data_IF_076331425692
#
_entry.id   IF_076331425692
#
_cell.length_a   1.000
_cell.length_b   1.000
_cell.length_c   1.000
_cell.angle_alpha   90.00
_cell.angle_beta   90.00
_cell.angle_gamma   90.00
#
_symmetry.space_group_name_H-M   'P 1'
#
loop_
_entity.id
_entity.type
_entity.pdbx_description
1 polymer ?
#
# COMPACT_ATOMS: atom_id res chain seq x y z
N UNK A 1 40.23 -35.21 -10.21
CA UNK A 1 39.91 -33.68 -10.89
C UNK A 1 38.80 -33.86 -9.98
N UNK A 2 37.91 -32.67 -9.28
CA UNK A 2 36.85 -32.91 -8.66
C UNK A 2 35.03 -33.10 -9.59
N UNK A 3 34.53 -34.41 -9.05
CA UNK A 3 32.67 -34.67 -9.13
C UNK A 3 32.17 -33.20 -9.08
N UNK A 4 31.14 -33.57 -9.65
CA UNK A 4 29.84 -32.50 -8.90
C UNK A 4 29.81 -30.98 -9.93
N UNK A 5 28.31 -31.22 -10.60
CA UNK A 5 26.86 -31.00 -9.69
C UNK A 5 25.99 -31.29 -10.40
N UNK A 6 25.16 -31.84 -9.35
CA UNK A 6 23.32 -32.04 -9.95
C UNK A 6 22.95 -30.87 -9.63
N UNK A 7 21.38 -30.92 -10.64
CA UNK A 7 20.65 -29.91 -10.02
C UNK A 7 19.40 -29.61 -11.33
N UNK A 8 18.92 -30.45 -11.79
CA UNK A 8 17.07 -30.17 -11.48
C UNK A 8 16.89 -29.02 -10.78
N UNK A 9 16.27 -28.31 -11.36
CA UNK A 9 14.88 -28.01 -10.61
C UNK A 9 13.81 -26.58 -11.10
N UNK A 10 13.14 -27.40 -12.01
CA UNK A 10 11.69 -26.06 -12.27
C UNK A 10 10.54 -25.97 -11.33
N UNK A 11 10.46 -24.10 -11.51
CA UNK A 11 9.14 -23.88 -10.46
C UNK A 11 9.52 -22.78 -9.29
N UNK A 12 9.02 -21.38 -9.80
CA UNK A 12 9.13 -20.61 -8.10
C UNK A 12 8.52 -19.16 -8.63
N UNK A 13 7.61 -18.75 -8.53
CA UNK A 13 6.75 -17.82 -8.18
C UNK A 13 7.13 -16.75 -8.97
N UNK A 14 5.85 -15.48 -8.86
CA UNK A 14 6.30 -14.59 -9.21
C UNK A 14 6.54 -13.52 -8.07
N UNK A 15 8.24 -12.84 -8.44
CA UNK A 15 8.30 -12.46 -7.09
C UNK A 15 7.36 -11.16 -6.17
N UNK A 16 6.96 -11.04 -5.21
CA UNK A 16 6.23 -9.88 -4.82
C UNK A 16 7.26 -9.08 -4.58
N UNK A 17 6.82 -7.95 -5.16
CA UNK A 17 7.45 -6.67 -5.25
C UNK A 17 8.32 -5.71 -4.13
N UNK A 18 9.72 -5.71 -4.10
CA UNK A 18 10.00 -5.47 -2.48
C UNK A 18 9.40 -4.19 -1.72
N UNK A 19 8.57 -5.09 -0.57
CA UNK A 19 8.36 -3.96 0.36
C UNK A 19 9.30 -2.72 0.92
N UNK A 20 8.90 -1.66 0.25
CA UNK A 20 9.73 -0.71 1.00
C UNK A 20 10.20 -0.93 2.59
N UNK A 21 11.11 -0.46 3.11
CA UNK A 21 12.11 -1.11 4.40
C UNK A 21 12.04 0.51 5.00
N UNK A 22 10.72 0.85 5.91
CA UNK A 22 11.15 1.93 6.31
C UNK A 22 10.21 2.27 7.68
N UNK A 23 9.90 1.82 8.74
CA UNK A 23 9.05 2.04 9.75
C UNK A 23 8.17 1.27 10.44
N UNK A 24 8.49 0.86 11.53
CA UNK A 24 7.71 -0.40 12.15
C UNK A 24 7.15 -1.37 11.58
N UNK A 25 6.57 -2.80 12.27
CA UNK A 25 5.93 -3.46 11.49
C UNK A 25 4.31 -3.24 10.64
N UNK A 26 4.51 -2.59 9.86
CA UNK A 26 3.43 -2.11 9.15
C UNK A 26 2.63 -3.20 8.11
N UNK A 27 1.58 -4.02 8.25
CA UNK A 27 0.97 -4.48 7.79
C UNK A 27 0.09 -4.10 6.86
N UNK A 28 -0.10 -4.53 5.60
CA UNK A 28 -0.71 -3.79 4.67
C UNK A 28 -2.35 -4.22 4.94
N UNK A 29 -3.13 -3.34 5.22
CA UNK A 29 -4.73 -3.42 5.06
C UNK A 29 -5.89 -3.32 4.50
N UNK A 30 -7.21 -3.27 4.22
CA UNK A 30 -7.87 -3.02 3.83
C UNK A 30 -8.67 -1.95 4.96
N UNK A 31 -9.02 -0.36 4.06
CA UNK A 31 -9.54 0.22 4.91
C UNK A 31 -11.30 0.70 4.22
N UNK A 32 -12.33 1.84 5.02
CA UNK A 32 -13.15 2.75 3.95
C UNK A 32 -13.06 3.74 4.81
N UNK A 33 -13.73 4.71 4.51
CA UNK A 33 -13.75 6.19 4.86
C UNK A 33 -15.65 6.11 5.05
N UNK A 34 -15.64 7.01 6.03
CA UNK A 34 -17.53 7.54 6.76
C UNK A 34 -17.58 8.62 5.59
N UNK A 35 -16.75 9.49 5.48
CA UNK A 35 -17.15 10.53 4.51
C UNK A 35 -15.90 11.18 3.42
N UNK A 36 -16.27 11.68 2.28
CA UNK A 36 -15.94 11.53 1.16
C UNK A 36 -14.20 12.14 1.55
N UNK A 37 -13.11 12.00 1.26
CA UNK A 37 -11.80 12.34 1.99
C UNK A 37 -10.80 12.49 0.78
N UNK A 38 -10.29 13.57 0.66
CA UNK A 38 -9.01 13.74 -0.18
C UNK A 38 -8.00 12.73 -0.01
N UNK A 39 -7.06 12.49 -1.61
CA UNK A 39 -5.76 12.12 -1.20
C UNK A 39 -5.06 12.57 -2.45
N UNK A 40 -3.76 13.30 -1.35
CA UNK A 40 -3.11 14.00 -1.97
C UNK A 40 -1.95 13.27 -2.35
N UNK A 41 -0.88 13.95 -3.31
CA UNK A 41 0.52 13.09 -3.91
C UNK A 41 1.19 12.72 -2.82
N UNK A 42 2.04 11.87 -3.38
CA UNK A 42 3.24 11.38 -2.15
C UNK A 42 4.06 12.06 -2.35
N UNK A 43 4.29 13.42 -2.49
CA UNK A 43 5.30 14.31 -2.86
C UNK A 43 5.45 15.31 -1.55
N UNK A 44 4.47 15.42 -0.90
CA UNK A 44 4.16 16.20 -0.05
C UNK A 44 3.65 17.80 -0.63
N UNK A 45 3.35 17.68 -1.75
CA UNK A 45 2.52 18.99 -2.17
C UNK A 45 1.20 18.87 -1.51
N UNK A 46 0.06 19.40 -1.33
CA UNK A 46 -2.02 19.65 -0.75
C UNK A 46 -2.32 19.51 -2.92
N UNK A 47 -1.81 19.16 -3.18
CA UNK A 47 -2.61 17.94 -4.65
C UNK A 47 -2.92 17.43 -4.68
N UNK A 48 -4.38 17.52 -4.68
CA UNK A 48 -5.37 16.04 -4.40
C UNK A 48 -5.22 15.56 -5.69
N UNK A 49 -4.91 13.99 -5.82
CA UNK A 49 -5.23 13.19 -6.81
C UNK A 49 -5.90 12.31 -6.99
N UNK A 50 -7.39 12.25 -6.05
CA UNK A 50 -8.19 11.22 -6.05
C UNK A 50 -8.93 11.58 -4.78
N UNK A 51 -10.26 11.12 -4.67
CA UNK A 51 -11.32 11.79 -3.80
C UNK A 51 -11.53 9.99 -3.24
N UNK A 52 -11.36 9.68 -2.13
CA UNK A 52 -11.80 8.43 -1.36
C UNK A 52 -13.22 8.22 -1.00
N UNK A 53 -14.28 7.68 -1.82
CA UNK A 53 -15.80 7.28 -0.90
C UNK A 53 -15.97 6.67 -0.46
N UNK A 54 -17.03 6.93 0.72
CA UNK A 54 -17.85 5.75 1.37
C UNK A 54 -18.13 4.76 0.80
N UNK A 55 -18.54 3.48 1.48
CA UNK A 55 -18.64 2.49 0.38
C UNK A 55 -17.84 1.80 -0.04
N UNK A 56 -16.20 2.32 -0.79
CA UNK A 56 -15.61 1.71 -1.26
C UNK A 56 -14.18 1.62 -0.53
N UNK A 57 -13.66 0.14 -0.59
CA UNK A 57 -12.60 -0.27 0.29
C UNK A 57 -11.29 0.09 -0.74
N UNK A 58 -10.31 0.52 0.29
CA UNK A 58 -8.68 0.62 -0.10
C UNK A 58 -7.99 0.19 0.34
N UNK A 59 -7.16 0.19 -0.48
CA UNK A 59 -5.65 -0.64 0.49
C UNK A 59 -4.39 0.67 1.09
N UNK A 60 -4.61 0.50 2.65
CA UNK A 60 -3.08 1.09 2.87
C UNK A 60 -1.79 0.25 3.07
N UNK A 61 -0.81 1.12 2.21
CA UNK A 61 0.32 0.15 2.44
C UNK A 61 1.06 0.65 2.84
N UNK A 62 1.65 1.71 3.56
CA UNK A 62 2.23 2.30 4.52
C UNK A 62 1.91 3.53 5.38
N UNK A 63 2.16 3.80 6.58
CA UNK A 63 2.19 4.58 7.36
C UNK A 63 3.25 6.00 7.72
N UNK A 64 2.70 6.82 7.29
CA UNK A 64 3.22 8.13 7.56
C UNK A 64 2.75 9.17 8.42
N UNK A 65 3.35 9.00 9.35
CA UNK A 65 3.23 9.36 10.76
C UNK A 65 1.48 8.89 11.27
N UNK A 66 1.04 10.12 11.56
CA UNK A 66 -0.46 10.04 11.26
C UNK A 66 -1.22 9.39 9.69
N UNK A 67 -0.70 9.87 9.08
CA UNK A 67 -1.37 9.93 7.97
C UNK A 67 -0.95 8.19 7.30
N UNK A 68 -1.85 7.98 6.15
CA UNK A 68 -1.62 6.78 5.68
C UNK A 68 -1.59 6.64 4.12
N UNK A 69 -0.50 6.18 3.20
CA UNK A 69 -0.78 5.64 1.89
C UNK A 69 -1.79 4.83 1.64
N UNK A 70 -2.27 5.24 0.88
CA UNK A 70 -3.86 4.34 0.24
C UNK A 70 -3.39 4.62 -1.48
N UNK A 71 -3.55 3.46 -1.61
CA UNK A 71 -3.88 2.61 -3.28
C UNK A 71 -5.47 2.52 -3.64
N UNK A 72 -5.33 3.03 -4.27
CA UNK A 72 -7.15 3.02 -5.00
C UNK A 72 -7.35 1.77 -5.82
N UNK A 73 -8.35 1.73 -6.35
CA UNK A 73 -8.43 0.11 -6.99
C UNK A 73 -8.21 -0.01 -8.37
N UNK A 74 -8.20 1.79 -8.94
CA UNK A 74 -7.39 2.26 -10.36
C UNK A 74 -6.17 2.11 -10.26
N UNK A 75 -5.32 2.03 -8.99
CA UNK A 75 -3.73 1.66 -8.82
C UNK A 75 -2.92 3.23 -8.60
N UNK A 76 -3.80 4.12 -8.44
CA UNK A 76 -3.27 5.32 -8.16
C UNK A 76 -2.99 4.60 -6.28
N UNK A 77 -1.45 6.18 -5.91
CA UNK A 77 -1.59 6.06 -4.98
C UNK A 77 -1.32 7.31 -4.23
N UNK A 78 -1.83 7.82 -2.93
CA UNK A 78 -1.61 8.89 -2.44
C UNK A 78 -1.41 9.26 -0.77
N UNK A 79 -1.45 10.12 -0.12
CA UNK A 79 -1.25 10.48 1.40
C UNK A 79 -2.56 10.84 1.48
N UNK A 80 -3.20 9.90 2.73
CA UNK A 80 -4.82 10.34 2.96
C UNK A 80 -4.28 10.91 4.20
N UNK A 81 -4.65 12.25 4.91
CA UNK A 81 -4.33 13.07 5.94
C UNK A 81 -4.94 12.47 6.85
N UNK A 82 -6.41 12.56 6.69
CA UNK A 82 -7.67 12.15 7.61
C UNK A 82 -8.02 10.68 7.34
N UNK A 83 -7.17 10.16 8.89
CA UNK A 83 -7.49 8.77 8.92
C UNK A 83 -8.60 8.64 10.40
N UNK A 84 -9.47 9.84 10.52
CA UNK A 84 -10.45 9.66 11.80
C UNK A 84 -11.84 8.97 10.90
N UNK A 85 -12.05 7.85 11.58
CA UNK A 85 -13.40 7.05 11.46
C UNK A 85 -13.53 6.05 10.68
N UNK A 86 -11.79 5.72 10.11
CA UNK A 86 -11.59 4.51 9.06
C UNK A 86 -12.38 3.58 9.88
N UNK A 87 -12.77 2.30 9.10
CA UNK A 87 -13.41 1.62 9.05
C UNK A 87 -11.58 0.69 8.61
N UNK A 88 -11.43 -0.55 9.75
CA UNK A 88 -10.27 -1.33 8.84
C UNK A 88 -10.53 -2.67 8.89
N UNK A 89 -10.64 -3.46 8.02
CA UNK A 89 -10.61 -5.27 7.62
C UNK A 89 -8.94 -5.70 6.93
#
# INVERSE_FOLDING_TARGET
MCSSDLGQSFGGQPAPAPAPSGGGDFAPFWFAVPVARPLYAEDGSSSTIAELAPGTWYLAVEQRGQALVAQTQDGRRGVLQDTTGIQRG
#
